data_IF_359770686085
#
_entry.id   IF_359770686085
#
_cell.length_a   1.000
_cell.length_b   1.000
_cell.length_c   1.000
_cell.angle_alpha   90.00
_cell.angle_beta   90.00
_cell.angle_gamma   90.00
#
_symmetry.space_group_name_H-M   'P 1'
#
loop_
_entity.id
_entity.type
_entity.pdbx_description
1 polymer ?
#
# COMPACT_ATOMS: atom_id res chain seq x y z
N UNK A 1 0.65 -8.56 22.42
CA UNK A 1 -0.71 -9.12 21.76
C UNK A 1 -0.59 -8.81 20.13
N UNK A 2 -0.23 -10.15 19.72
CA UNK A 2 -0.61 -10.35 18.46
C UNK A 2 -1.34 -10.21 17.50
N UNK A 3 -1.58 -9.35 17.09
CA UNK A 3 -2.32 -8.59 16.33
C UNK A 3 -3.13 -9.42 14.99
N UNK A 4 -3.95 -9.96 15.20
CA UNK A 4 -5.05 -10.96 14.20
C UNK A 4 -5.17 -10.07 12.76
N UNK A 5 -4.02 -10.94 12.27
CA UNK A 5 -3.80 -10.83 10.53
C UNK A 5 -5.07 -11.28 9.50
N UNK A 6 -6.20 -10.65 9.60
CA UNK A 6 -6.82 -10.95 9.20
C UNK A 6 -7.29 -10.48 7.74
N UNK A 7 -6.03 -9.46 7.36
CA UNK A 7 -6.20 -9.06 5.88
C UNK A 7 -5.73 -10.05 4.88
N UNK A 8 -6.87 -9.86 3.61
CA UNK A 8 -7.37 -10.74 2.64
C UNK A 8 -5.98 -10.20 1.45
N UNK A 9 -5.09 -9.06 1.43
CA UNK A 9 -4.55 -8.60 0.96
C UNK A 9 -3.11 -9.10 0.75
N UNK A 10 -2.14 -9.13 -0.18
CA UNK A 10 -0.87 -9.00 -0.31
C UNK A 10 0.51 -8.57 0.96
N UNK A 11 0.07 -9.51 2.09
CA UNK A 11 0.55 -9.52 3.00
C UNK A 11 2.17 -10.58 3.54
N UNK A 12 3.38 -10.25 3.36
CA UNK A 12 4.13 -10.79 3.56
C UNK A 12 4.38 -11.92 4.37
N UNK A 13 4.14 -13.56 4.80
CA UNK A 13 4.59 -14.37 5.63
C UNK A 13 2.76 -14.97 5.75
N UNK A 14 2.37 -14.96 4.51
CA UNK A 14 1.06 -15.57 5.54
C UNK A 14 -0.54 -14.69 5.84
N UNK A 15 -1.53 -15.25 5.89
CA UNK A 15 -2.47 -14.87 6.79
C UNK A 15 -3.06 -15.86 7.80
N UNK A 16 -3.56 -15.61 9.23
CA UNK A 16 -4.33 -16.92 9.51
C UNK A 16 -5.05 -17.37 9.21
N UNK A 17 -5.55 -16.83 8.53
CA UNK A 17 -6.74 -18.10 7.50
C UNK A 17 -5.76 -19.35 6.18
N UNK A 18 -4.42 -18.70 6.27
CA UNK A 18 -3.15 -19.58 5.20
C UNK A 18 -2.87 -21.18 6.59
N UNK A 19 -2.78 -20.69 7.57
CA UNK A 19 -2.73 -21.81 8.28
C UNK A 19 -1.00 -22.27 8.32
N UNK A 20 -0.05 -20.92 8.14
CA UNK A 20 1.12 -21.32 7.35
C UNK A 20 1.54 -22.20 6.24
N UNK A 21 0.72 -22.65 6.11
CA UNK A 21 0.79 -23.08 4.94
C UNK A 21 1.16 -22.56 3.80
N UNK A 22 2.61 -22.80 2.88
CA UNK A 22 3.06 -22.20 1.81
C UNK A 22 1.83 -22.04 0.55
N UNK A 23 1.13 -23.49 0.33
CA UNK A 23 0.58 -23.34 -0.88
C UNK A 23 -0.73 -22.43 -0.73
N UNK A 24 -1.55 -22.33 0.42
CA UNK A 24 -2.33 -21.51 0.60
C UNK A 24 -2.15 -20.04 0.48
N UNK A 25 -0.73 -19.46 1.16
CA UNK A 25 -0.16 -18.40 1.17
C UNK A 25 -0.34 -18.09 -0.47
N UNK A 26 0.46 -18.85 -1.27
CA UNK A 26 1.28 -18.57 -2.71
C UNK A 26 -0.41 -18.55 -3.53
N UNK A 27 -1.18 -19.28 -3.52
CA UNK A 27 -2.62 -19.62 -4.07
C UNK A 27 -3.15 -18.16 -3.12
N UNK A 28 -3.44 -17.64 -2.34
CA UNK A 28 -4.19 -16.38 -2.08
C UNK A 28 -3.32 -15.17 -1.96
N UNK A 29 -2.14 -14.95 -2.62
CA UNK A 29 -1.14 -13.94 -2.88
C UNK A 29 -1.70 -13.61 -4.79
N UNK A 30 -1.15 -14.93 -5.78
CA UNK A 30 -1.51 -15.17 -6.49
C UNK A 30 -2.99 -14.57 -7.27
N UNK A 31 -3.98 -14.95 -5.95
CA UNK A 31 -5.26 -13.99 -6.43
C UNK A 31 -5.68 -12.40 -6.32
N UNK A 32 -4.43 -12.08 -5.66
CA UNK A 32 -4.83 -10.61 -5.97
C UNK A 32 -4.57 -9.84 -7.47
N UNK A 33 -5.36 -8.94 -7.34
CA UNK A 33 -5.75 -8.71 -8.70
C UNK A 33 -4.21 -7.91 -9.15
N UNK A 34 -4.08 -8.05 -10.79
CA UNK A 34 -2.85 -7.55 -10.94
C UNK A 34 -2.75 -6.64 -11.76
N UNK A 35 -3.94 -5.90 -11.83
CA UNK A 35 -4.23 -4.27 -12.67
C UNK A 35 -4.15 -3.47 -11.01
N UNK A 36 -4.40 -3.66 -9.97
CA UNK A 36 -4.03 -3.15 -8.82
C UNK A 36 -2.62 -3.33 -8.28
N UNK A 37 -2.28 -4.78 -8.78
CA UNK A 37 -0.56 -4.38 -8.21
C UNK A 37 0.02 -3.47 -9.73
N UNK A 38 -0.11 -3.81 -10.82
CA UNK A 38 0.88 -2.84 -11.50
C UNK A 38 0.08 -1.38 -11.42
N UNK A 39 -0.86 -0.93 -11.30
CA UNK A 39 -1.15 0.59 -10.86
C UNK A 39 -0.37 1.16 -9.18
N UNK A 40 -0.32 0.21 -8.50
CA UNK A 40 0.55 0.77 -7.24
C UNK A 40 2.02 0.95 -7.60
N UNK A 41 2.37 -0.10 -8.62
CA UNK A 41 3.75 0.38 -9.32
C UNK A 41 4.21 1.94 -9.39
N UNK A 42 3.01 2.35 -10.10
CA UNK A 42 3.07 3.94 -10.21
C UNK A 42 2.31 5.04 -9.46
N UNK A 43 2.57 4.69 -8.14
CA UNK A 43 1.56 5.13 -7.29
C UNK A 43 1.73 6.75 -6.96
N UNK A 44 1.15 7.53 -6.40
CA UNK A 44 1.43 9.42 -6.27
C UNK A 44 0.47 9.51 -5.35
N UNK A 45 0.77 9.45 -4.30
CA UNK A 45 -0.01 9.67 -2.77
C UNK A 45 -1.38 10.84 -3.10
N UNK A 46 0.46 12.18 -3.17
CA UNK A 46 -0.39 13.28 -3.89
C UNK A 46 -1.47 14.00 -4.31
N UNK A 47 -1.77 13.11 -5.35
CA UNK A 47 -2.26 12.98 -6.47
C UNK A 47 -3.82 11.83 -6.20
N UNK A 48 -3.86 11.03 -5.32
CA UNK A 48 -4.42 10.40 -4.39
C UNK A 48 -6.17 10.93 -4.33
N UNK A 49 -7.46 9.84 -4.10
CA UNK A 49 -8.64 10.05 -4.37
C UNK A 49 -8.86 9.15 -2.64
N UNK A 50 -9.14 10.05 -1.81
CA UNK A 50 -9.93 9.89 -0.80
C UNK A 50 -11.67 9.53 -0.31
N UNK A 51 -12.58 8.60 0.00
CA UNK A 51 -13.61 8.91 0.21
C UNK A 51 -14.20 10.13 0.93
N UNK A 52 -13.36 10.65 1.36
CA UNK A 52 -13.67 11.63 2.66
C UNK A 52 -12.48 13.04 2.29
N UNK A 53 -12.45 13.58 1.96
CA UNK A 53 -11.76 15.10 1.67
C UNK A 53 -10.80 15.47 2.83
N UNK A 54 -11.34 15.03 4.23
CA UNK A 54 -10.89 15.61 5.16
C UNK A 54 -9.78 14.62 5.64
N UNK A 55 -10.31 13.07 5.19
CA UNK A 55 -9.38 12.46 5.62
C UNK A 55 -7.85 12.45 4.49
N UNK A 56 -7.89 12.98 3.05
CA UNK A 56 -7.67 13.03 2.20
C UNK A 56 -6.37 14.27 2.79
N UNK A 57 -6.42 15.27 2.96
CA UNK A 57 -6.19 16.52 3.60
C UNK A 57 -5.15 16.00 4.95
N UNK A 58 -5.67 15.08 5.87
CA UNK A 58 -5.02 14.80 6.87
C UNK A 58 -3.78 13.88 6.87
N UNK A 59 -3.97 13.07 5.77
CA UNK A 59 -2.95 11.70 5.47
C UNK A 59 -2.27 12.39 4.68
N UNK A 60 -2.74 13.61 3.70
CA UNK A 60 -1.33 14.09 3.33
C UNK A 60 -0.55 15.17 4.20
N UNK A 61 -1.00 15.88 5.19
CA UNK A 61 -0.19 16.95 6.14
C UNK A 61 0.54 15.99 7.12
N UNK A 62 -0.34 14.62 7.27
CA UNK A 62 0.79 14.01 8.14
C UNK A 62 1.62 13.27 7.80
N UNK A 63 1.61 12.76 6.51
CA UNK A 63 2.95 12.15 5.75
C UNK A 63 4.28 13.54 5.66
N UNK A 64 3.92 14.83 5.46
CA UNK A 64 4.77 15.64 5.62
C UNK A 64 5.45 15.92 7.08
N UNK A 65 4.70 15.74 8.34
CA UNK A 65 5.00 15.91 9.59
C UNK A 65 4.60 17.04 10.05
N UNK A 66 3.34 17.54 9.67
CA UNK A 66 2.51 18.89 10.12
C UNK A 66 1.98 18.35 11.50
N UNK A 67 2.15 19.63 12.56
CA UNK A 67 1.50 19.21 13.55
C UNK A 67 -0.02 19.51 13.51
N UNK A 68 -0.68 18.84 15.12
CA UNK A 68 -2.25 18.74 15.07
C UNK A 68 -2.55 20.27 14.81
N UNK A 69 -2.01 21.29 15.22
CA UNK A 69 -3.01 22.25 14.62
C UNK A 69 -2.47 22.87 12.88
N UNK A 70 -1.57 22.36 12.42
CA UNK A 70 -1.62 22.40 10.96
C UNK A 70 -2.55 21.39 9.67
N UNK A 71 -2.96 20.35 10.84
CA UNK A 71 -3.66 18.92 10.20
C UNK A 71 -4.10 18.86 9.24
N UNK A 72 -5.20 20.46 9.30
CA UNK A 72 -6.13 20.67 8.13
C UNK A 72 -5.88 21.23 7.23
N UNK A 73 -4.71 22.28 7.81
CA UNK A 73 -4.34 23.49 6.20
C UNK A 73 -4.07 22.31 4.97
N UNK A 74 -3.99 23.64 3.75
CA UNK A 74 -4.00 22.93 2.63
C UNK A 74 -2.84 22.26 2.62
N UNK A 75 -2.77 20.81 2.16
CA UNK A 75 -1.78 20.06 1.80
C UNK A 75 -0.85 20.52 0.34
N UNK A 76 0.28 20.24 0.94
CA UNK A 76 0.83 20.59 -0.22
C UNK A 76 0.81 19.76 -1.62
N UNK A 77 1.25 20.69 -2.65
CA UNK A 77 0.89 19.90 -4.07
C UNK A 77 2.20 18.78 -4.35
N UNK A 78 3.52 19.26 -3.51
CA UNK A 78 5.15 18.37 -4.04
C UNK A 78 5.51 18.27 -2.93
N UNK A 79 5.94 17.17 -2.03
CA UNK A 79 6.68 17.24 -1.07
C UNK A 79 7.82 15.90 -1.01
N UNK A 80 9.37 16.08 -0.66
CA UNK A 80 9.92 14.98 -0.64
C UNK A 80 9.48 14.16 -0.10
N UNK A 81 8.62 14.17 1.16
CA UNK A 81 8.72 12.95 2.02
C UNK A 81 7.01 11.90 1.18
N UNK A 82 6.44 12.75 0.29
CA UNK A 82 5.62 12.66 -0.62
C UNK A 82 6.32 11.15 -1.52
N UNK A 83 7.29 11.72 -2.02
CA UNK A 83 8.46 11.18 -3.07
C UNK A 83 8.95 9.63 -2.41
N UNK A 84 9.59 9.92 -0.69
CA UNK A 84 9.90 8.86 -0.37
C UNK A 84 8.94 7.72 0.23
N UNK A 85 7.60 7.97 0.20
CA UNK A 85 6.62 7.05 0.47
C UNK A 85 6.12 6.33 -0.84
N UNK A 86 6.31 6.94 -2.10
CA UNK A 86 6.01 6.69 -3.10
C UNK A 86 6.49 5.65 -3.41
N UNK A 87 8.01 5.98 -3.66
CA UNK A 87 8.94 4.40 -3.50
C UNK A 87 8.63 3.78 -2.76
N UNK A 88 8.56 3.80 -1.34
CA UNK A 88 8.57 2.77 -0.72
C UNK A 88 7.54 2.42 -0.57
N UNK A 89 6.43 2.40 -1.35
CA UNK A 89 4.84 2.07 -1.57
C UNK A 89 5.33 0.62 -2.72
N UNK A 90 5.66 1.45 -4.16
CA UNK A 90 6.05 0.66 -4.97
C UNK A 90 7.04 -0.16 -4.97
N UNK A 91 8.32 -0.10 -4.02
CA UNK A 91 9.07 -1.01 -4.06
C UNK A 91 8.51 -2.49 -2.94
N UNK A 92 7.42 -2.25 -2.13
CA UNK A 92 6.47 -3.30 -1.52
C UNK A 92 5.77 -3.93 -2.13
N UNK A 93 5.01 -3.24 -3.37
CA UNK A 93 4.29 -4.19 -3.89
C UNK A 93 4.82 -4.98 -5.26
N UNK A 94 6.54 -4.27 -5.92
CA UNK A 94 7.08 -4.88 -6.38
C UNK A 94 7.68 -5.84 -6.44
N UNK A 95 8.11 -6.08 -4.15
CA UNK A 95 8.88 -7.47 -3.82
C UNK A 95 7.33 -8.53 -3.65
N UNK A 96 6.29 -8.62 -4.05
CA UNK A 96 4.99 -9.15 -3.79
C UNK A 96 5.72 -10.34 -4.62
N UNK A 97 4.69 -11.56 -4.17
CA UNK A 97 4.92 -12.66 -5.27
C UNK A 97 3.94 -12.72 -6.44
N UNK A 98 3.01 -12.11 -6.27
CA UNK A 98 2.02 -11.76 -7.04
C UNK A 98 2.57 -10.46 -8.40
N UNK A 99 3.40 -9.73 -7.88
CA UNK A 99 4.24 -8.99 -8.81
C UNK A 99 5.31 -9.82 -9.31
N UNK A 100 5.70 -10.74 -9.06
CA UNK A 100 6.64 -11.87 -9.06
C UNK A 100 6.32 -12.98 -10.25
N UNK A 101 5.20 -13.23 -10.06
CA UNK A 101 4.29 -14.38 -10.81
C UNK A 101 3.92 -13.93 -12.15
N UNK A 102 3.57 -12.23 -12.00
CA UNK A 102 3.47 -11.58 -13.18
C UNK A 102 4.23 -11.65 -14.27
N UNK A 103 5.47 -11.30 -13.62
CA UNK A 103 7.14 -10.77 -14.44
C UNK A 103 7.54 -12.04 -15.11
N UNK A 104 7.19 -13.22 -14.83
CA UNK A 104 7.84 -15.08 -14.71
C UNK A 104 6.55 -15.43 -16.16
N UNK A 105 5.13 -14.74 -16.17
CA UNK A 105 4.72 -15.03 -17.41
C UNK A 105 4.66 -14.20 -18.76
N UNK A 106 5.83 -13.12 -18.83
CA UNK A 106 5.75 -12.43 -19.57
C UNK A 106 7.06 -12.62 -20.41
#
# INVERSE_FOLDING_TARGET
>A
PQEDRKSVGIISGGAISDRRDSDRITAREAAFPNDLIMKSLSIRVEVAKASVEEDRIHILNSIVGRSTEKINDVPLTTHGKYEELNYSLSGTFASSVASLARAAKE
#
